data_IF_710359570096
#
_entry.id   IF_710359570096
#
_cell.length_a   1.000
_cell.length_b   1.000
_cell.length_c   1.000
_cell.angle_alpha   90.00
_cell.angle_beta   90.00
_cell.angle_gamma   90.00
#
_symmetry.space_group_name_H-M   'P 1'
#
loop_
_entity.id
_entity.type
_entity.pdbx_description
1 polymer ?
#
# COMPACT_ATOMS: atom_id res chain seq x y z
N UNK A 1 -0.57 -23.11 17.21
CA UNK A 1 -2.29 -22.76 16.75
C UNK A 1 -2.80 -22.15 17.68
N UNK A 2 -3.37 -21.58 18.01
CA UNK A 2 -4.31 -20.77 18.84
C UNK A 2 -5.79 -21.58 19.01
N UNK A 3 -6.42 -21.61 20.18
CA UNK A 3 -7.67 -22.69 20.34
C UNK A 3 -8.40 -21.65 21.67
N UNK A 4 -9.03 -21.82 21.23
CA UNK A 4 -10.30 -21.42 22.54
C UNK A 4 -11.17 -22.93 23.39
N UNK A 5 -11.03 -23.00 24.39
CA UNK A 5 -12.09 -24.18 25.49
C UNK A 5 -13.15 -23.44 26.10
N UNK A 6 -14.28 -23.91 25.90
CA UNK A 6 -15.22 -23.54 26.52
C UNK A 6 -15.42 -22.91 27.82
N UNK A 7 -14.04 -23.91 28.75
CA UNK A 7 -14.27 -23.94 29.82
C UNK A 7 -13.12 -23.06 30.78
N UNK A 8 -11.96 -23.14 30.12
CA UNK A 8 -10.58 -22.67 30.13
C UNK A 8 -9.88 -21.74 29.27
N UNK A 9 -10.85 -21.05 28.47
CA UNK A 9 -10.63 -19.62 27.87
C UNK A 9 -9.66 -19.41 26.36
N UNK A 10 -8.88 -19.12 26.18
CA UNK A 10 -8.06 -18.94 25.12
C UNK A 10 -6.53 -19.35 25.26
N UNK A 11 -6.11 -20.39 24.88
CA UNK A 11 -4.92 -21.31 24.60
C UNK A 11 -3.87 -21.68 23.72
N UNK A 12 -2.95 -21.52 23.34
CA UNK A 12 -2.06 -22.36 22.34
C UNK A 12 -1.44 -23.95 22.64
N UNK A 13 -1.54 -24.48 21.63
CA UNK A 13 -1.39 -25.91 21.47
C UNK A 13 0.14 -26.17 21.36
N UNK A 14 0.69 -26.80 21.89
CA UNK A 14 1.90 -27.29 22.37
C UNK A 14 2.04 -28.16 21.03
N UNK A 15 1.87 -29.64 21.62
CA UNK A 15 2.08 -30.54 20.85
C UNK A 15 0.34 -31.89 20.58
N UNK A 16 0.32 -32.06 20.01
CA UNK A 16 -1.05 -33.15 19.14
C UNK A 16 -0.21 -34.77 18.92
N UNK A 17 -0.81 -35.54 19.99
CA UNK A 17 -1.20 -36.85 19.38
C UNK A 17 -2.46 -37.21 19.08
N UNK A 18 -2.70 -38.74 18.73
CA UNK A 18 -3.74 -38.83 17.81
C UNK A 18 -4.99 -38.99 18.56
N UNK A 19 -5.13 -38.53 20.00
CA UNK A 19 -6.14 -38.76 21.03
C UNK A 19 -6.52 -36.90 21.09
N UNK A 20 -5.01 -36.32 21.46
CA UNK A 20 -5.40 -35.18 23.18
C UNK A 20 -4.38 -34.47 22.52
N UNK A 21 -4.47 -32.78 22.56
CA UNK A 21 -3.72 -32.09 22.29
C UNK A 21 -3.26 -31.42 23.73
N UNK A 22 -1.85 -31.28 24.05
CA UNK A 22 -1.52 -30.62 24.84
C UNK A 22 -1.51 -29.30 24.72
N UNK A 23 -2.26 -28.18 25.15
CA UNK A 23 -2.77 -27.10 25.30
C UNK A 23 -2.14 -26.35 26.84
N UNK A 24 -1.58 -25.12 26.14
CA UNK A 24 -0.96 -24.21 27.03
C UNK A 24 -2.36 -23.34 27.62
N UNK A 25 -2.63 -22.79 28.68
CA UNK A 25 -3.69 -21.95 29.13
C UNK A 25 -3.17 -20.96 30.13
N UNK A 26 -4.07 -20.08 30.22
CA UNK A 26 -3.14 -19.09 31.38
C UNK A 26 -3.12 -19.52 32.76
N UNK A 27 -3.82 -20.71 32.87
CA UNK A 27 -4.45 -20.72 34.08
C UNK A 27 -2.71 -22.45 34.32
N UNK A 28 -2.66 -22.42 33.27
CA UNK A 28 -1.31 -24.04 33.24
C UNK A 28 -1.72 -24.89 31.91
N UNK A 29 -0.90 -25.78 31.64
CA UNK A 29 -0.99 -26.88 30.94
C UNK A 29 -1.91 -27.76 30.61
N UNK A 30 -2.75 -28.21 29.83
CA UNK A 30 -4.02 -29.36 29.83
C UNK A 30 -3.61 -30.09 28.84
N UNK A 31 -3.81 -31.70 28.66
CA UNK A 31 -4.12 -32.43 27.78
C UNK A 31 -5.31 -32.34 27.27
N UNK A 32 -6.07 -31.88 26.37
CA UNK A 32 -7.53 -31.80 26.03
C UNK A 32 -7.50 -33.03 24.54
N UNK A 33 -8.90 -33.71 24.74
CA UNK A 33 -9.24 -34.18 23.73
C UNK A 33 -10.23 -33.51 22.83
N UNK A 34 -9.47 -33.08 21.28
CA UNK A 34 -10.40 -32.01 20.63
C UNK A 34 -11.75 -32.01 20.33
N UNK A 35 -12.17 -33.49 19.80
CA UNK A 35 -13.43 -33.90 19.56
C UNK A 35 -14.31 -33.74 20.74
N UNK A 36 -14.08 -33.86 22.05
CA UNK A 36 -14.69 -33.98 23.03
C UNK A 36 -15.14 -33.31 23.55
N UNK A 37 -14.21 -31.86 23.45
CA UNK A 37 -13.90 -30.87 24.81
C UNK A 37 -14.49 -29.80 24.29
N UNK A 38 -14.88 -29.92 22.84
CA UNK A 38 -15.83 -28.28 22.27
C UNK A 38 -14.71 -27.28 22.23
N UNK A 39 -13.22 -27.51 21.63
CA UNK A 39 -12.40 -26.90 21.58
C UNK A 39 -12.33 -26.64 19.99
N UNK A 40 -12.29 -25.04 19.90
CA UNK A 40 -12.57 -24.07 18.84
C UNK A 40 -11.56 -23.48 18.45
N UNK A 41 -11.10 -23.53 16.73
CA UNK A 41 -10.12 -22.50 16.95
C UNK A 41 -10.18 -21.06 17.58
N UNK A 42 -8.90 -20.62 18.08
CA UNK A 42 -8.72 -19.14 18.78
C UNK A 42 -8.75 -18.10 18.26
N UNK A 43 -8.83 -18.22 16.14
CA UNK A 43 -8.03 -17.03 15.61
C UNK A 43 -9.84 -16.93 14.50
N UNK A 44 -10.56 -16.35 14.49
CA UNK A 44 -11.37 -16.26 13.44
C UNK A 44 -10.83 -17.13 12.09
N UNK A 45 -11.83 -18.12 11.83
CA UNK A 45 -11.93 -18.60 10.40
C UNK A 45 -12.25 -18.18 9.53
N UNK A 46 -11.52 -17.83 7.93
CA UNK A 46 -12.71 -17.08 6.62
C UNK A 46 -12.83 -18.15 6.10
N UNK A 47 -14.25 -18.98 5.80
CA UNK A 47 -13.67 -19.92 4.46
C UNK A 47 -14.29 -18.37 3.04
N UNK A 48 -13.18 -18.81 1.99
CA UNK A 48 -13.63 -18.04 0.93
C UNK A 48 -13.73 -18.68 -0.03
N UNK A 49 -15.56 -18.93 -0.93
CA UNK A 49 -16.23 -19.54 -2.01
C UNK A 49 -15.81 -18.83 -2.81
N UNK A 50 -15.90 -19.48 -4.11
CA UNK A 50 -15.63 -19.01 -5.13
C UNK A 50 -14.88 -18.12 -5.79
N UNK A 51 -13.63 -17.89 -5.73
CA UNK A 51 -12.48 -17.63 -5.73
C UNK A 51 -11.80 -17.95 -6.82
N UNK A 52 -11.61 -17.85 -8.01
CA UNK A 52 -11.70 -18.17 -8.88
C UNK A 52 -9.76 -17.69 -9.66
N UNK A 53 -8.89 -17.27 -8.29
CA UNK A 53 -7.31 -16.49 -8.42
C UNK A 53 -6.76 -17.33 -6.86
N UNK A 54 -5.71 -17.01 -7.27
CA UNK A 54 -4.86 -17.31 -5.66
C UNK A 54 -5.47 -16.16 -4.61
N UNK A 55 -5.24 -16.89 -3.18
CA UNK A 55 -5.39 -16.05 -2.21
C UNK A 55 -4.48 -14.98 -2.16
N UNK A 56 -3.12 -15.49 -2.52
CA UNK A 56 -1.89 -14.66 -2.55
C UNK A 56 -2.23 -13.11 -3.42
N UNK A 57 -2.96 -13.80 -4.69
CA UNK A 57 -3.34 -12.61 -5.99
C UNK A 57 -4.14 -11.87 -4.89
N UNK A 58 -5.32 -11.96 -4.56
CA UNK A 58 -6.46 -11.44 -3.72
C UNK A 58 -5.86 -10.61 -3.38
N UNK A 59 -5.08 -11.16 -2.05
CA UNK A 59 -4.42 -10.16 -0.92
C UNK A 59 -3.55 -9.13 -1.67
N UNK A 60 -2.76 -9.15 -2.63
CA UNK A 60 -1.90 -8.84 -3.30
C UNK A 60 -2.85 -7.27 -3.60
N UNK A 61 -3.71 -7.91 -4.56
CA UNK A 61 -4.34 -6.84 -5.19
C UNK A 61 -5.06 -5.93 -4.66
N UNK A 62 -5.75 -6.17 -3.15
CA UNK A 62 -6.39 -6.03 -2.38
C UNK A 62 -5.38 -4.76 -1.27
N UNK A 63 -4.62 -5.25 -0.82
CA UNK A 63 -3.39 -4.18 -0.35
C UNK A 63 -2.32 -3.30 -1.38
N UNK A 64 -2.71 -3.64 -2.73
CA UNK A 64 -2.40 -2.73 -3.84
C UNK A 64 -3.57 -1.50 -3.68
N UNK A 65 -4.72 -2.05 -3.78
CA UNK A 65 -5.77 -0.93 -3.92
C UNK A 65 -6.22 0.20 -2.80
N UNK A 66 -5.61 -0.87 -1.61
CA UNK A 66 -6.01 -0.40 -0.47
C UNK A 66 -4.65 1.47 -0.50
N UNK A 67 -3.25 0.98 -0.59
CA UNK A 67 -2.46 1.37 -0.80
C UNK A 67 -2.21 2.49 -1.51
N UNK A 68 -3.17 2.37 -2.70
CA UNK A 68 -3.38 3.36 -3.74
C UNK A 68 -4.69 4.39 -3.27
N UNK A 69 -5.61 4.00 -2.44
CA UNK A 69 -7.12 4.59 -1.88
C UNK A 69 -6.00 5.37 -0.96
N UNK A 70 -4.86 5.07 -0.26
CA UNK A 70 -4.30 5.96 0.99
C UNK A 70 -3.34 6.60 0.67
N UNK A 71 -2.98 6.94 -1.08
CA UNK A 71 -1.43 7.17 -1.70
C UNK A 71 -0.46 7.67 -0.93
N UNK A 72 0.05 5.92 -0.61
CA UNK A 72 1.22 5.22 -0.11
C UNK A 72 1.37 4.11 -1.01
N UNK A 73 2.78 4.90 -1.39
CA UNK A 73 3.93 4.41 -2.24
C UNK A 73 4.31 2.50 -1.98
N UNK A 74 4.61 2.03 -2.76
CA UNK A 74 5.56 0.77 -2.78
C UNK A 74 6.92 1.47 -2.47
N UNK A 75 7.82 1.31 -2.42
CA UNK A 75 9.48 2.40 -2.53
C UNK A 75 10.05 1.06 -3.91
N UNK A 76 9.98 -0.13 -3.58
CA UNK A 76 10.33 -0.70 -5.06
C UNK A 76 9.29 -0.64 -6.16
N UNK A 77 7.96 -0.84 -5.87
CA UNK A 77 7.37 -0.14 -7.06
C UNK A 77 8.04 1.44 -8.29
N UNK A 78 7.92 2.61 -7.01
CA UNK A 78 8.06 3.54 -7.72
C UNK A 78 9.75 3.37 -8.59
N UNK A 79 10.89 2.82 -8.38
CA UNK A 79 12.20 2.58 -8.87
C UNK A 79 11.48 1.52 -10.24
N UNK A 80 11.18 0.89 -10.30
CA UNK A 80 10.88 0.77 -11.49
C UNK A 80 9.91 1.03 -12.52
N UNK A 81 8.94 2.40 -12.35
CA UNK A 81 8.84 3.28 -13.21
C UNK A 81 9.81 4.31 -13.48
N UNK A 82 11.01 4.60 -12.84
CA UNK A 82 11.93 5.41 -13.53
C UNK A 82 12.79 5.01 -14.43
N UNK A 83 12.99 5.69 -15.49
CA UNK A 83 13.64 5.32 -16.79
C UNK A 83 15.17 4.54 -16.47
N UNK A 84 15.69 3.24 -16.85
CA UNK A 84 16.83 2.85 -16.90
C UNK A 84 18.00 3.64 -16.81
N UNK A 85 18.00 4.92 -17.87
CA UNK A 85 19.23 5.87 -17.96
C UNK A 85 18.80 6.60 -16.92
N UNK A 86 18.64 6.46 -15.52
CA UNK A 86 18.48 7.58 -14.65
C UNK A 86 18.84 6.54 -13.19
N UNK A 87 18.90 5.40 -13.68
CA UNK A 87 18.73 4.68 -12.66
C UNK A 87 20.60 5.15 -12.08
N UNK A 88 20.88 5.10 -10.67
CA UNK A 88 21.94 5.79 -10.07
C UNK A 88 22.45 6.80 -10.35
N UNK A 89 21.95 7.95 -11.20
CA UNK A 89 21.62 9.64 -11.62
C UNK A 89 21.80 9.98 -10.37
N UNK A 90 22.30 11.73 -10.89
CA UNK A 90 22.06 12.41 -9.52
C UNK A 90 21.50 13.91 -10.13
N UNK A 91 21.01 14.67 -9.19
CA UNK A 91 20.92 16.36 -9.82
C UNK A 91 22.10 16.84 -8.76
N UNK A 92 22.90 17.62 -8.96
CA UNK A 92 23.46 18.60 -8.44
C UNK A 92 23.32 19.73 -8.85
N UNK A 93 23.09 20.49 -7.68
CA UNK A 93 22.23 22.02 -7.54
C UNK A 93 23.68 22.66 -7.33
N UNK A 94 24.17 24.00 -8.20
CA UNK A 94 24.66 24.68 -8.11
C UNK A 94 24.31 25.90 -7.43
N UNK A 95 25.22 26.34 -6.19
CA UNK A 95 24.97 27.83 -5.67
C UNK A 95 25.32 28.88 -6.63
N UNK A 96 24.69 29.88 -7.03
CA UNK A 96 25.30 31.50 -7.51
C UNK A 96 26.86 31.77 -6.67
N UNK A 97 27.02 31.67 -5.80
CA UNK A 97 28.41 31.57 -5.17
C UNK A 97 28.94 30.39 -5.02
N UNK A 98 30.31 30.33 -5.29
CA UNK A 98 31.32 29.39 -5.80
C UNK A 98 31.71 29.02 -4.90
N UNK A 99 31.93 29.63 -3.88
CA UNK A 99 32.41 29.57 -2.96
C UNK A 99 31.48 28.07 -1.42
N UNK A 100 30.27 28.45 -2.26
CA UNK A 100 29.71 27.76 -1.57
C UNK A 100 29.61 26.12 -2.06
N UNK A 101 29.18 25.31 -0.69
CA UNK A 101 29.36 23.53 -1.54
C UNK A 101 27.94 23.29 -2.21
N UNK A 102 28.43 22.37 -3.49
CA UNK A 102 27.00 21.83 -4.32
C UNK A 102 26.08 20.66 -3.13
N UNK A 103 25.25 20.80 -3.97
CA UNK A 103 23.69 19.77 -2.58
C UNK A 103 23.79 18.75 -4.38
N UNK A 104 23.99 17.79 -3.95
CA UNK A 104 23.59 15.91 -4.46
C UNK A 104 22.37 15.58 -4.04
N UNK A 105 21.40 15.35 -5.02
CA UNK A 105 20.46 14.78 -4.67
C UNK A 105 19.99 13.24 -5.72
N UNK A 106 20.30 12.14 -5.40
CA UNK A 106 19.80 10.88 -6.01
C UNK A 106 18.14 10.99 -6.64
N UNK A 107 18.56 10.70 -7.83
CA UNK A 107 17.64 10.35 -8.87
C UNK A 107 16.21 9.75 -8.55
N UNK A 108 16.71 8.77 -7.89
CA UNK A 108 15.46 7.72 -6.93
C UNK A 108 15.28 8.43 -6.33
N UNK A 109 16.10 9.08 -5.41
CA UNK A 109 14.76 9.80 -4.35
C UNK A 109 13.84 11.36 -4.71
N UNK A 110 14.24 12.09 -5.73
CA UNK A 110 13.56 12.69 -6.68
C UNK A 110 12.40 12.09 -7.05
N UNK A 111 12.75 11.47 -7.35
CA UNK A 111 11.77 10.49 -8.75
C UNK A 111 10.53 10.25 -7.55
N UNK A 112 10.77 9.32 -6.54
CA UNK A 112 9.81 8.91 -5.47
C UNK A 112 8.84 9.85 -5.07
N UNK A 113 9.87 11.16 -4.95
CA UNK A 113 9.18 12.42 -4.14
C UNK A 113 7.61 13.11 -5.50
N UNK A 114 8.20 13.28 -7.02
CA UNK A 114 7.41 13.44 -7.93
C UNK A 114 6.02 11.83 -7.94
N UNK A 115 6.50 10.46 -7.97
CA UNK A 115 5.29 10.06 -7.84
C UNK A 115 4.52 10.09 -6.60
N UNK A 116 4.99 10.84 -5.64
CA UNK A 116 4.12 10.91 -4.44
C UNK A 116 3.02 11.53 -4.48
N UNK A 117 3.56 12.53 -5.01
CA UNK A 117 3.10 14.37 -5.46
C UNK A 117 2.02 13.40 -6.43
N UNK A 118 2.10 13.16 -7.62
CA UNK A 118 1.21 12.25 -8.84
C UNK A 118 0.18 11.33 -7.89
N UNK A 119 0.32 10.64 -6.92
CA UNK A 119 -0.07 9.78 -6.51
C UNK A 119 -1.34 10.81 -5.49
N UNK A 120 -1.23 11.36 -4.24
CA UNK A 120 -1.69 12.62 -3.76
C UNK A 120 -2.82 13.06 -4.71
N UNK A 121 -2.19 13.72 -5.98
CA UNK A 121 -3.11 14.34 -7.06
C UNK A 121 -4.44 13.25 -7.42
N UNK A 122 -3.98 12.41 -7.55
CA UNK A 122 -5.04 10.78 -8.45
C UNK A 122 -5.96 10.91 -7.34
N UNK A 123 -5.37 10.90 -5.55
CA UNK A 123 -6.52 10.91 -4.65
C UNK A 123 -7.08 11.76 -4.07
N UNK A 124 -6.88 13.29 -4.50
CA UNK A 124 -7.58 14.33 -4.08
C UNK A 124 -8.69 14.16 -5.50
N UNK A 125 -8.61 14.22 -6.38
CA UNK A 125 -9.61 14.09 -8.09
C UNK A 125 -10.20 12.95 -7.47
N UNK A 126 -9.90 12.35 -7.37
CA UNK A 126 -11.00 10.93 -6.77
C UNK A 126 -11.92 11.63 -5.54
N UNK A 127 -11.60 12.01 -4.60
CA UNK A 127 -12.32 12.62 -3.28
C UNK A 127 -13.17 13.75 -3.51
N UNK A 128 -12.69 15.01 -4.66
CA UNK A 128 -13.21 15.88 -5.37
C UNK A 128 -14.70 15.45 -6.07
N UNK A 129 -14.34 14.08 -7.03
CA UNK A 129 -14.95 13.70 -7.57
C UNK A 129 -16.09 12.73 -7.00
N UNK A 130 -15.96 12.08 -5.88
CA UNK A 130 -16.59 11.91 -5.13
C UNK A 130 -17.27 12.60 -3.88
N UNK A 131 -17.36 13.58 -3.81
CA UNK A 131 -17.59 14.60 -2.80
C UNK A 131 -19.02 14.67 -2.60
N UNK A 132 -19.84 14.19 -1.55
CA UNK A 132 -21.63 14.25 -1.91
C UNK A 132 -22.03 15.48 -1.84
N UNK A 133 -21.77 16.67 -1.16
CA UNK A 133 -22.37 17.98 -1.02
C UNK A 133 -21.64 19.01 -1.82
N UNK A 134 -20.61 18.72 -2.73
CA UNK A 134 -20.00 19.96 -3.89
C UNK A 134 -20.95 19.94 -4.98
N UNK A 135 -20.70 21.05 -5.68
CA UNK A 135 -21.76 20.74 -6.52
C UNK A 135 -21.27 20.63 -7.83
N UNK A 136 -21.93 20.51 -9.32
CA UNK A 136 -21.05 19.58 -10.22
C UNK A 136 -19.75 21.04 -10.34
N UNK A 137 -20.44 22.30 -10.55
CA UNK A 137 -19.40 23.59 -10.86
C UNK A 137 -18.34 23.79 -9.77
N UNK A 138 -18.48 23.66 -8.22
CA UNK A 138 -17.01 23.05 -7.63
C UNK A 138 -16.30 22.40 -7.85
N UNK A 139 -16.52 20.82 -8.21
CA UNK A 139 -16.19 20.34 -8.88
C UNK A 139 -15.18 20.40 -9.92
N UNK A 140 -15.81 21.32 -11.38
CA UNK A 140 -14.84 21.20 -12.58
C UNK A 140 -13.85 22.22 -11.82
N UNK A 141 -14.37 23.18 -10.97
CA UNK A 141 -12.94 24.17 -10.59
C UNK A 141 -12.14 23.83 -9.89
N UNK A 142 -12.04 22.86 -8.84
CA UNK A 142 -11.38 22.03 -7.87
C UNK A 142 -10.32 20.95 -8.61
N UNK A 143 -11.18 20.40 -10.03
CA UNK A 143 -10.14 20.01 -11.15
C UNK A 143 -9.48 20.54 -11.63
N UNK A 144 -9.85 22.32 -12.26
CA UNK A 144 -8.56 22.74 -12.53
C UNK A 144 -7.75 22.93 -12.07
N UNK A 145 -7.71 23.04 -11.04
CA UNK A 145 -6.18 23.06 -10.02
C UNK A 145 -5.63 22.17 -10.29
N UNK A 146 -5.88 20.71 -9.88
CA UNK A 146 -5.00 19.60 -10.56
C UNK A 146 -4.71 19.08 -11.22
N UNK A 147 -5.60 19.72 -12.66
CA UNK A 147 -5.09 19.81 -13.49
C UNK A 147 -3.95 20.79 -14.11
N UNK A 148 -3.92 22.22 -13.37
CA UNK A 148 -2.36 23.14 -13.41
C UNK A 148 -1.55 22.54 -12.73
N UNK A 149 -1.46 21.48 -11.50
CA UNK A 149 -0.62 21.00 -10.66
C UNK A 149 0.24 19.59 -12.08
N UNK A 150 -0.54 19.03 -12.54
CA UNK A 150 -0.20 18.04 -13.53
C UNK A 150 0.37 18.77 -14.62
N UNK A 151 0.12 19.89 -15.37
CA UNK A 151 0.75 20.61 -16.36
C UNK A 151 2.13 21.29 -15.29
N UNK A 152 2.06 21.56 -14.43
CA UNK A 152 3.71 21.91 -13.53
C UNK A 152 4.72 20.65 -13.41
N UNK A 153 4.19 19.95 -13.32
CA UNK A 153 4.95 18.66 -12.91
C UNK A 153 5.40 17.96 -14.58
N UNK A 154 4.87 18.04 -15.71
CA UNK A 154 4.97 17.63 -16.92
C UNK A 154 6.79 17.51 -17.54
N UNK A 155 7.15 18.28 -16.62
CA UNK A 155 9.01 18.57 -16.86
C UNK A 155 9.38 17.50 -16.61
N UNK A 156 9.29 16.60 -14.99
CA UNK A 156 9.59 15.15 -14.54
C UNK A 156 8.63 14.38 -15.27
N UNK A 157 8.26 14.61 -16.33
CA UNK A 157 7.73 13.15 -17.51
C UNK A 157 9.15 12.88 -18.05
N UNK A 158 10.03 13.13 -18.09
CA UNK A 158 11.76 12.46 -18.86
C UNK A 158 12.65 11.92 -17.76
N UNK A 159 11.74 11.74 -16.61
CA UNK A 159 12.55 10.93 -15.94
C UNK A 159 11.71 9.52 -15.63
N UNK A 160 10.62 9.54 -16.34
CA UNK A 160 9.64 7.65 -16.15
C UNK A 160 10.08 7.19 -17.16
N UNK A 161 10.00 5.51 -17.32
CA UNK A 161 10.18 4.59 -18.06
C UNK A 161 8.98 4.66 -19.45
N UNK A 162 7.84 4.72 -18.96
CA UNK A 162 6.60 4.27 -19.65
C UNK A 162 5.97 5.68 -19.99
N UNK A 163 5.43 6.12 -20.98
CA UNK A 163 4.34 7.11 -21.31
C UNK A 163 3.13 7.50 -20.60
N UNK A 164 2.66 5.92 -20.27
CA UNK A 164 1.25 5.58 -19.53
C UNK A 164 1.14 6.65 -17.94
N UNK A 165 2.50 6.23 -17.52
CA UNK A 165 3.21 6.37 -16.07
C UNK A 165 2.73 8.29 -16.26
N UNK A 166 3.36 8.65 -17.17
CA UNK A 166 3.45 10.52 -17.34
C UNK A 166 2.89 11.28 -17.02
N UNK A 167 2.59 12.58 -16.48
CA UNK A 167 1.66 13.54 -16.13
C UNK A 167 1.32 13.83 -17.63
N UNK A 168 -0.36 13.88 -17.29
CA UNK A 168 -0.91 14.32 -18.75
C UNK A 168 -2.06 15.78 -17.79
N UNK A 169 -2.13 16.51 -19.00
CA UNK A 169 -3.00 17.95 -18.73
C UNK A 169 -4.52 17.47 -19.51
N UNK A 170 -4.63 16.00 -20.06
CA UNK A 170 -5.87 15.93 -20.66
C UNK A 170 -6.24 15.17 -19.55
N UNK A 171 -7.55 15.70 -19.03
CA UNK A 171 -8.35 14.50 -18.37
C UNK A 171 -8.71 13.13 -18.71
N UNK A 172 -8.50 12.25 -18.02
CA UNK A 172 -8.94 10.84 -18.31
C UNK A 172 -10.59 11.08 -18.71
#
# INVERSE_FOLDING_TARGET
>A
MRVRHPQYGLGTVKSISETTAEVQFNDGKRAIAPEASGLEPGEPQAAITGLDLPLSQLIQRTVAAALDGLGLEKPDAVVEQLGVRWHRGKIVLHPSDPTLQTKEVPLEVLFHKVVGIRNQLRVLEQKVNAHPTLTDADKVEMQQYVTRCYGSLTTFNLLFRNKEDQFSTKGE
#
